data_IF_596805769000
#
_entry.id   IF_596805769000
#
_cell.length_a   1.000
_cell.length_b   1.000
_cell.length_c   1.000
_cell.angle_alpha   90.00
_cell.angle_beta   90.00
_cell.angle_gamma   90.00
#
_symmetry.space_group_name_H-M   'P 1'
#
loop_
_entity.id
_entity.type
_entity.pdbx_description
1 polymer ?
#
# COMPACT_ATOMS: atom_id res chain seq x y z
N UNK A 1 11.25 21.99 -9.36
CA UNK A 1 10.20 21.15 -9.24
C UNK A 1 9.78 20.78 -7.58
N UNK A 2 8.17 20.54 -7.86
CA UNK A 2 7.94 20.20 -6.05
C UNK A 2 8.05 18.95 -6.06
N UNK A 3 9.05 19.13 -5.02
CA UNK A 3 9.78 17.43 -4.34
C UNK A 3 8.23 16.43 -4.05
N UNK A 4 7.25 16.60 -4.15
CA UNK A 4 6.13 15.41 -4.04
C UNK A 4 5.81 14.76 -5.18
N UNK A 5 6.29 15.60 -6.35
CA UNK A 5 6.02 15.26 -7.83
C UNK A 5 6.22 13.81 -8.33
N UNK A 6 7.33 13.64 -7.57
CA UNK A 6 8.13 12.37 -7.98
C UNK A 6 7.35 11.09 -7.10
N UNK A 7 7.12 10.86 -6.07
CA UNK A 7 6.29 10.26 -5.53
C UNK A 7 4.50 10.29 -5.97
N UNK A 8 4.05 11.10 -6.81
CA UNK A 8 2.52 11.07 -7.24
C UNK A 8 3.19 10.55 -8.78
N UNK A 9 4.03 10.91 -9.67
CA UNK A 9 4.25 9.72 -10.64
C UNK A 9 4.40 8.51 -10.46
N UNK A 10 5.17 8.35 -9.64
CA UNK A 10 5.63 6.35 -9.11
C UNK A 10 4.25 6.06 -8.73
N UNK A 11 3.32 6.59 -7.78
CA UNK A 11 2.08 5.84 -7.61
C UNK A 11 1.15 6.21 -9.12
N UNK A 12 1.10 6.70 -10.05
CA UNK A 12 0.39 7.09 -11.54
C UNK A 12 1.25 5.85 -11.81
N UNK A 13 2.68 5.36 -11.74
CA UNK A 13 3.25 4.10 -12.57
C UNK A 13 2.78 2.95 -12.49
N UNK A 14 2.80 2.67 -10.55
CA UNK A 14 2.27 1.92 -10.14
C UNK A 14 0.98 1.26 -10.55
N UNK A 15 -0.39 2.00 -10.83
CA UNK A 15 -1.46 1.86 -10.64
C UNK A 15 -2.06 0.51 -11.57
N UNK A 16 -1.11 0.88 -12.59
CA UNK A 16 -1.67 0.19 -14.10
C UNK A 16 -0.82 -1.56 -13.68
N UNK A 17 0.18 -1.74 -12.78
CA UNK A 17 0.88 -2.87 -12.41
C UNK A 17 -0.40 -3.48 -11.36
N UNK A 18 -1.38 -2.83 -10.67
CA UNK A 18 -2.20 -3.60 -9.83
C UNK A 18 -3.80 -3.85 -10.59
N UNK A 19 -3.66 -3.09 -11.87
CA UNK A 19 -4.99 -3.25 -12.37
C UNK A 19 -3.96 -4.54 -13.11
N UNK A 20 -3.10 -4.74 -13.83
CA UNK A 20 -2.91 -5.92 -14.35
C UNK A 20 -2.85 -7.04 -13.71
N UNK A 21 -2.61 -6.64 -12.13
CA UNK A 21 -2.99 -8.32 -11.32
C UNK A 21 -3.94 -8.62 -10.66
N UNK A 22 -5.31 -7.07 -10.91
CA UNK A 22 -6.64 -7.92 -11.04
C UNK A 22 -7.01 -8.70 -12.47
N UNK A 23 -6.58 -8.07 -13.47
CA UNK A 23 -6.78 -9.12 -14.54
C UNK A 23 -5.95 -10.42 -14.30
N UNK A 24 -5.20 -10.80 -14.21
CA UNK A 24 -4.36 -11.93 -13.86
C UNK A 24 -4.75 -12.53 -12.57
N UNK A 25 -5.48 -12.10 -11.27
CA UNK A 25 -6.09 -12.94 -10.51
C UNK A 25 -7.47 -13.59 -11.36
N UNK A 26 -8.16 -12.89 -11.61
CA UNK A 26 -9.46 -13.46 -13.22
C UNK A 26 -9.15 -14.37 -13.63
N UNK A 27 -8.14 -14.47 -14.29
CA UNK A 27 -7.76 -15.24 -15.70
C UNK A 27 -6.71 -16.80 -14.69
N UNK A 28 -6.42 -16.80 -13.69
CA UNK A 28 -5.93 -18.34 -12.68
C UNK A 28 -7.62 -18.03 -12.31
N UNK A 29 -8.47 -17.44 -11.87
CA UNK A 29 -9.80 -17.99 -10.89
C UNK A 29 -10.10 -18.96 -12.40
N UNK A 30 -10.94 -18.04 -13.54
CA UNK A 30 -11.34 -18.66 -14.65
C UNK A 30 -10.82 -19.94 -15.28
N UNK A 31 -9.47 -20.26 -14.90
CA UNK A 31 -8.55 -21.48 -15.35
C UNK A 31 -9.13 -22.61 -14.69
N UNK A 32 -9.50 -22.28 -13.54
CA UNK A 32 -9.57 -23.28 -12.30
C UNK A 32 -8.73 -24.18 -11.62
N UNK A 33 -8.84 -24.48 -10.67
CA UNK A 33 -7.77 -25.30 -9.61
C UNK A 33 -6.40 -24.87 -9.68
N UNK A 34 -5.64 -23.46 -10.22
CA UNK A 34 -4.98 -23.11 -10.12
C UNK A 34 -4.21 -22.64 -8.53
N UNK A 35 -5.35 -22.08 -8.01
CA UNK A 35 -5.14 -21.35 -7.22
C UNK A 35 -6.17 -22.22 -5.99
N UNK A 36 -5.54 -22.14 -4.36
CA UNK A 36 -6.33 -23.20 -3.46
C UNK A 36 -7.78 -21.88 -3.12
N UNK A 37 -8.84 -21.83 -2.67
CA UNK A 37 -9.23 -21.06 -1.63
C UNK A 37 -9.08 -19.55 -1.01
N UNK A 38 -7.98 -20.69 -0.26
CA UNK A 38 -6.98 -20.17 0.87
C UNK A 38 -6.12 -18.91 -0.04
N UNK A 39 -5.13 -19.37 -1.19
CA UNK A 39 -4.79 -18.27 -2.09
C UNK A 39 -5.17 -17.03 -2.38
N UNK A 40 -6.69 -17.61 -2.81
CA UNK A 40 -7.40 -16.64 -3.77
C UNK A 40 -7.87 -15.18 -2.86
N UNK A 41 -8.31 -16.29 -1.36
CA UNK A 41 -8.56 -14.62 -0.49
C UNK A 41 -7.53 -14.31 -0.08
N UNK A 42 -6.51 -14.47 0.26
CA UNK A 42 -5.23 -13.83 0.13
C UNK A 42 -4.46 -12.75 -0.93
N UNK A 43 -5.13 -13.46 -2.21
CA UNK A 43 -4.41 -12.71 -3.50
C UNK A 43 -5.68 -11.27 -3.56
N UNK A 44 -6.99 -11.79 -3.37
CA UNK A 44 -8.03 -10.74 -3.23
C UNK A 44 -7.64 -9.39 -2.52
N UNK A 45 -7.21 -9.87 -0.94
CA UNK A 45 -6.99 -8.90 0.28
C UNK A 45 -5.92 -7.72 -0.21
N UNK A 46 -4.98 -8.56 -0.59
CA UNK A 46 -3.45 -8.05 -1.42
C UNK A 46 -3.52 -6.48 -2.47
N UNK A 47 -4.12 -7.75 -3.36
CA UNK A 47 -4.77 -6.62 -4.59
C UNK A 47 -5.95 -5.66 -4.43
N UNK A 48 -6.91 -5.16 -3.05
CA UNK A 48 -7.36 -4.90 -2.97
C UNK A 48 -6.65 -3.48 -2.34
N UNK A 49 -5.80 -4.15 -0.95
CA UNK A 49 -5.07 -3.16 -0.16
C UNK A 49 -4.55 -2.32 -1.31
N UNK A 50 -3.70 -2.82 -2.52
CA UNK A 50 -2.65 -2.29 -2.92
C UNK A 50 -3.46 -1.12 -3.73
N UNK A 51 -4.39 -1.21 -4.74
CA UNK A 51 -5.32 -0.10 -5.23
C UNK A 51 -5.87 0.45 -4.36
N UNK A 52 -6.33 0.40 -3.42
CA UNK A 52 -6.92 1.56 -2.56
C UNK A 52 -5.78 2.18 -2.17
N UNK A 53 -4.84 1.76 -1.15
CA UNK A 53 -3.74 2.87 -0.70
C UNK A 53 -2.84 3.24 -2.10
N UNK A 54 -2.85 2.77 -3.22
CA UNK A 54 -2.08 4.35 -3.85
C UNK A 54 -3.12 4.77 -4.20
N UNK A 55 -4.71 4.61 -4.55
CA UNK A 55 -5.33 5.85 -4.86
C UNK A 55 -5.48 7.08 -3.35
N UNK A 56 -5.27 6.55 -2.35
CA UNK A 56 -4.93 7.29 -1.34
C UNK A 56 -3.82 7.86 -0.79
N UNK A 57 -2.32 7.42 -1.48
CA UNK A 57 -1.40 7.98 -1.34
C UNK A 57 -1.26 9.10 -2.30
N UNK A 58 -2.21 9.36 -3.38
CA UNK A 58 -2.27 10.58 -3.97
C UNK A 58 -3.31 11.68 -3.19
N UNK A 59 -4.15 11.31 -2.97
CA UNK A 59 -4.65 12.10 -1.99
C UNK A 59 -3.74 12.60 -0.92
N UNK A 60 -3.09 11.65 0.01
CA UNK A 60 -1.88 11.76 0.99
C UNK A 60 -1.17 12.97 0.48
N UNK A 61 -0.80 12.87 -0.74
CA UNK A 61 0.35 13.91 -1.17
C UNK A 61 -0.29 15.08 -1.40
N UNK A 62 -1.47 15.00 -1.78
CA UNK A 62 -2.11 16.76 -2.08
C UNK A 62 -2.12 17.85 -0.89
N UNK A 63 -2.52 16.61 0.07
CA UNK A 63 -2.63 17.38 1.56
C UNK A 63 -1.76 17.51 2.26
N UNK A 64 -0.47 16.58 2.02
CA UNK A 64 0.85 16.76 2.73
C UNK A 64 1.46 18.11 2.45
N UNK A 65 1.07 18.32 1.03
CA UNK A 65 1.83 19.94 0.16
C UNK A 65 1.34 21.23 0.76
N UNK A 66 0.07 20.90 1.48
CA UNK A 66 -0.28 22.13 2.36
C UNK A 66 -0.48 22.19 3.97
N UNK A 67 0.88 21.34 4.37
CA UNK A 67 1.19 21.21 5.36
C UNK A 67 2.59 22.31 5.87
N UNK A 68 3.18 22.80 7.02
CA UNK A 68 4.06 23.51 6.77
C UNK A 68 5.23 22.89 7.30
N UNK A 69 5.22 21.52 6.98
CA UNK A 69 6.52 20.44 7.08
C UNK A 69 7.35 21.42 6.18
N UNK A 70 8.89 21.51 6.48
CA UNK A 70 9.94 21.13 5.60
C UNK A 70 10.38 19.93 4.78
N UNK A 71 11.09 20.01 3.51
CA UNK A 71 11.11 19.27 2.48
C UNK A 71 11.53 17.77 2.82
N UNK A 72 12.10 17.73 3.57
CA UNK A 72 12.77 16.52 4.44
C UNK A 72 11.49 15.85 4.87
N UNK A 73 11.07 16.30 5.88
CA UNK A 73 9.96 15.22 6.36
C UNK A 73 8.81 15.09 5.52
N UNK A 74 8.60 16.18 4.50
CA UNK A 74 7.39 15.54 3.37
C UNK A 74 7.99 14.23 2.70
N UNK A 75 9.16 14.25 2.41
CA UNK A 75 9.62 13.30 1.93
C UNK A 75 10.15 12.03 2.64
N UNK A 76 9.84 12.17 3.92
CA UNK A 76 10.25 11.00 4.91
C UNK A 76 8.88 10.62 5.19
N UNK A 77 7.22 11.28 5.19
CA UNK A 77 6.19 10.87 5.02
C UNK A 77 5.81 10.27 4.15
N UNK A 78 6.05 10.44 3.02
CA UNK A 78 5.56 9.91 1.69
C UNK A 78 5.96 8.40 1.61
N UNK A 79 7.67 8.61 2.10
CA UNK A 79 8.85 7.46 2.08
C UNK A 79 8.15 5.95 2.98
N UNK A 80 7.68 6.68 3.93
CA UNK A 80 6.88 5.99 5.22
C UNK A 80 5.79 5.15 4.64
N UNK A 81 4.84 6.28 4.33
CA UNK A 81 3.52 5.86 2.96
C UNK A 81 3.83 4.90 2.64
N UNK A 82 4.39 4.94 1.55
CA UNK A 82 4.78 4.17 0.22
C UNK A 82 5.73 2.65 1.00
N UNK A 83 6.55 2.95 1.95
CA UNK A 83 7.07 1.57 2.62
C UNK A 83 5.95 0.67 3.51
N UNK A 84 4.70 1.46 3.81
CA UNK A 84 3.61 1.12 5.00
C UNK A 84 2.42 0.20 3.37
N UNK A 85 2.38 0.68 1.87
CA UNK A 85 1.55 0.01 1.32
C UNK A 85 2.01 -0.97 0.81
N UNK A 86 3.68 -0.91 0.31
CA UNK A 86 4.37 -2.05 0.35
C UNK A 86 4.81 -3.38 1.27
N UNK A 87 4.97 -3.02 2.30
CA UNK A 87 4.74 -3.83 3.27
C UNK A 87 3.66 -4.45 3.78
N UNK A 88 2.09 -3.91 3.54
CA UNK A 88 0.62 -4.41 3.75
C UNK A 88 0.39 -5.28 2.93
N UNK A 89 0.55 -4.63 1.61
CA UNK A 89 -0.18 -5.08 0.21
C UNK A 89 0.93 -6.47 0.25
N UNK A 90 2.27 -6.56 0.30
CA UNK A 90 2.97 -7.16 -0.22
C UNK A 90 2.80 -8.36 0.96
N UNK A 91 2.75 -8.46 2.18
CA UNK A 91 2.79 -9.25 3.20
C UNK A 91 1.36 -10.43 3.62
N UNK A 92 -0.20 -9.86 2.33
CA UNK A 92 -0.50 -10.84 2.15
C UNK A 92 -0.49 -11.38 1.04
N UNK A 93 0.20 -10.99 -0.02
CA UNK A 93 1.04 -11.80 -0.94
C UNK A 93 1.86 -13.49 -0.76
N UNK A 94 2.58 -12.77 0.25
CA UNK A 94 3.92 -13.27 1.21
C UNK A 94 3.05 -14.21 1.72
N UNK A 95 2.47 -14.06 2.63
CA UNK A 95 1.56 -14.93 3.21
C UNK A 95 0.27 -16.00 2.26
N UNK A 96 -0.01 -15.21 1.07
CA UNK A 96 -0.71 -16.47 0.15
C UNK A 96 0.53 -17.35 -0.27
N UNK A 97 1.94 -17.41 -0.68
CA UNK A 97 2.78 -17.86 -0.83
C UNK A 97 2.96 -18.87 -0.28
N UNK A 98 3.11 -18.34 1.25
CA UNK A 98 4.08 -19.13 2.02
C UNK A 98 3.38 -19.51 3.45
N UNK A 99 2.35 -19.26 3.50
CA UNK A 99 1.27 -18.91 4.97
C UNK A 99 0.34 -20.12 4.78
N UNK A 100 -0.12 -20.99 5.55
CA UNK A 100 -1.10 -21.67 5.95
C UNK A 100 -2.54 -20.86 6.33
N UNK A 101 -3.76 -22.31 6.14
CA UNK A 101 -4.54 -21.20 6.92
C UNK A 101 -4.86 -21.47 8.49
N UNK A 102 -5.28 -20.40 8.88
CA UNK A 102 -5.00 -20.56 11.01
C UNK A 102 -3.83 -20.04 11.14
N UNK A 103 -3.23 -20.09 10.66
CA UNK A 103 -1.51 -20.20 10.90
C UNK A 103 -0.91 -18.46 10.53
N UNK A 104 -0.09 -18.30 11.43
CA UNK A 104 0.53 -16.60 11.37
C UNK A 104 2.05 -16.90 10.40
N UNK A 105 1.94 -15.69 9.43
CA UNK A 105 3.36 -16.23 8.44
C UNK A 105 4.31 -14.94 8.59
N UNK A 106 5.47 -15.04 8.18
CA UNK A 106 6.30 -13.96 7.82
C UNK A 106 5.39 -12.76 7.16
N UNK A 107 4.69 -12.61 6.45
CA UNK A 107 3.49 -12.66 5.40
C UNK A 107 2.96 -11.37 6.59
N UNK A 108 2.46 -12.12 7.79
CA UNK A 108 1.07 -11.46 8.30
C UNK A 108 1.90 -10.82 9.12
N UNK A 109 2.94 -10.85 9.50
CA UNK A 109 3.76 -10.06 10.58
C UNK A 109 4.07 -8.61 9.85
N UNK A 110 4.71 -9.25 8.56
CA UNK A 110 4.90 -8.01 7.10
C UNK A 110 3.71 -7.49 7.07
N UNK A 111 2.59 -7.32 6.93
CA UNK A 111 1.52 -7.09 7.00
C UNK A 111 1.09 -5.94 8.03
N UNK A 112 1.30 -6.78 9.38
CA UNK A 112 1.04 -5.70 10.86
C UNK A 112 1.56 -4.50 10.84
N UNK A 113 3.48 -4.84 10.41
CA UNK A 113 4.16 -3.60 10.12
C UNK A 113 4.13 -2.82 9.56
N UNK A 114 3.14 -3.54 8.16
CA UNK A 114 3.23 -2.33 6.96
C UNK A 114 1.66 -1.34 7.53
N UNK A 115 0.85 -2.25 7.99
CA UNK A 115 -0.30 -1.10 9.11
C UNK A 115 0.07 0.02 9.85
N UNK A 116 1.31 -0.56 10.95
CA UNK A 116 2.16 0.71 11.70
C UNK A 116 2.59 1.47 11.30
N UNK A 117 3.35 1.15 9.78
CA UNK A 117 3.61 2.48 9.17
C UNK A 117 2.87 3.56 8.49
N UNK A 118 1.71 2.96 7.98
CA UNK A 118 0.34 3.78 7.50
C UNK A 118 0.10 4.59 8.68
N UNK A 119 -0.30 4.08 9.97
CA UNK A 119 -1.06 4.97 11.25
C UNK A 119 -0.06 6.12 10.87
N UNK A 120 1.49 5.67 11.05
CA UNK A 120 2.30 6.56 11.33
C UNK A 120 2.34 7.95 10.29
N UNK A 121 2.28 7.09 9.11
CA UNK A 121 2.36 8.57 7.92
C UNK A 121 0.83 9.49 8.06
N UNK A 122 -0.36 8.70 8.71
CA UNK A 122 -1.57 9.67 8.54
C UNK A 122 -1.38 10.39 9.50
N UNK A 123 -1.31 9.75 10.74
CA UNK A 123 -0.77 10.86 12.10
C UNK A 123 0.08 11.80 11.71
N UNK A 124 1.09 11.71 10.97
CA UNK A 124 2.22 12.73 10.38
C UNK A 124 1.12 13.96 9.91
N UNK A 125 0.39 13.30 8.64
CA UNK A 125 -0.33 14.30 8.60
C UNK A 125 -1.50 15.11 8.70
N UNK A 126 -2.06 14.66 9.84
CA UNK A 126 -3.30 15.13 10.71
C UNK A 126 -2.40 16.09 11.40
N UNK A 127 -1.07 15.73 11.82
CA UNK A 127 -0.24 16.67 12.96
C UNK A 127 0.13 17.94 12.00
N UNK A 128 0.36 17.64 10.53
CA UNK A 128 0.52 18.75 10.08
C UNK A 128 -0.17 19.96 9.11
N UNK A 129 -1.23 19.20 9.11
CA UNK A 129 -2.54 20.10 8.69
C UNK A 129 -3.26 20.62 9.97
N UNK A 130 -3.02 20.15 11.93
CA UNK A 130 -3.81 20.82 11.93
C UNK A 130 -2.73 21.92 13.11
N UNK A 131 -1.53 22.04 12.44
CA UNK A 131 -0.26 22.93 12.53
C UNK A 131 -0.22 23.67 11.65
N UNK A 132 -0.72 23.34 10.83
CA UNK A 132 -0.23 24.21 9.68
C UNK A 132 -1.32 25.87 9.66
N UNK A 133 -0.46 26.99 9.63
CA UNK A 133 -1.60 28.54 9.68
C UNK A 133 -2.81 28.29 9.01
#
# INVERSE_FOLDING_TARGET
MNGLRVWIILSWIALPTVMYGGYSLLQLINRGNVLTPFQVTWFRAGHAHAGVLLLLSLLYYTFLDKTSFSPIVKHGACATLVAGILAQSGGFFLHMMMGQPDQASVGTTITVIGAILLVVAIAALIYGLVTAP
#
